data_IF_835021936835
#
_entry.id   IF_835021936835
#
_cell.length_a   1.000
_cell.length_b   1.000
_cell.length_c   1.000
_cell.angle_alpha   90.00
_cell.angle_beta   90.00
_cell.angle_gamma   90.00
#
_symmetry.space_group_name_H-M   'P 1'
#
loop_
_entity.id
_entity.type
_entity.pdbx_description
1 polymer ?
#
# COMPACT_ATOMS: atom_id res chain seq x y z
N UNK A 1 52.20 14.08 -7.49
CA UNK A 1 51.04 13.45 -8.42
C UNK A 1 50.45 14.16 -9.09
N UNK A 2 50.44 14.64 -10.04
CA UNK A 2 49.89 15.25 -10.95
C UNK A 2 48.85 15.10 -11.25
N UNK A 3 47.55 15.72 -11.03
CA UNK A 3 46.30 15.47 -10.86
C UNK A 3 45.77 15.71 -12.32
N UNK A 4 45.96 16.24 -13.13
CA UNK A 4 45.39 17.00 -14.21
C UNK A 4 46.23 16.31 -15.57
N UNK A 5 47.03 15.79 -15.64
CA UNK A 5 47.96 14.57 -15.89
C UNK A 5 47.35 12.70 -15.77
N UNK A 6 46.92 12.89 -14.25
CA UNK A 6 45.91 11.48 -13.89
C UNK A 6 45.01 11.66 -14.48
N UNK A 7 44.23 12.61 -14.57
CA UNK A 7 42.43 13.01 -15.08
C UNK A 7 42.45 12.07 -16.68
N UNK A 8 43.63 13.14 -17.47
CA UNK A 8 43.73 13.10 -18.76
C UNK A 8 43.68 11.59 -19.38
N UNK A 9 44.71 10.89 -18.77
CA UNK A 9 45.25 9.53 -19.27
C UNK A 9 44.10 8.68 -18.61
N UNK A 10 42.92 8.75 -17.54
CA UNK A 10 42.12 7.95 -17.59
C UNK A 10 40.84 8.27 -18.30
N UNK A 11 40.70 9.89 -19.12
CA UNK A 11 39.90 10.10 -20.30
C UNK A 11 40.32 9.74 -21.61
N UNK A 12 41.51 8.85 -21.49
CA UNK A 12 42.34 7.97 -23.10
C UNK A 12 42.77 9.13 -23.61
N UNK A 13 43.37 10.13 -23.11
CA UNK A 13 44.12 10.86 -23.75
C UNK A 13 45.58 10.99 -24.25
N UNK A 14 45.93 10.61 -22.83
CA UNK A 14 47.83 9.82 -22.64
C UNK A 14 47.78 8.52 -22.91
N UNK A 15 48.94 8.38 -23.25
CA UNK A 15 49.06 7.04 -23.13
C UNK A 15 49.83 6.61 -21.97
N UNK A 16 50.18 5.25 -21.10
CA UNK A 16 50.82 5.16 -20.43
C UNK A 16 52.38 5.07 -19.94
N UNK A 17 52.82 5.05 -21.36
CA UNK A 17 54.21 5.76 -21.65
C UNK A 17 54.99 7.15 -21.22
N UNK A 18 53.68 8.06 -21.50
CA UNK A 18 53.95 9.80 -21.05
C UNK A 18 53.64 9.75 -19.52
N UNK A 19 53.25 9.29 -18.99
CA UNK A 19 53.04 9.35 -17.31
C UNK A 19 54.61 9.56 -16.79
N UNK A 20 54.41 10.38 -15.87
CA UNK A 20 55.53 10.69 -14.95
C UNK A 20 55.72 9.31 -13.79
N UNK A 21 56.88 9.02 -13.75
CA UNK A 21 56.70 8.10 -12.32
C UNK A 21 55.55 8.16 -11.18
N UNK A 22 55.76 9.14 -10.73
CA UNK A 22 55.11 9.07 -9.44
C UNK A 22 53.59 9.49 -10.01
N UNK A 23 52.99 9.75 -10.89
CA UNK A 23 51.56 9.61 -11.40
C UNK A 23 51.33 8.08 -11.66
N UNK A 24 52.38 6.80 -12.52
CA UNK A 24 52.44 5.78 -12.75
C UNK A 24 52.35 5.01 -11.64
N UNK A 25 52.96 5.57 -10.45
CA UNK A 25 52.80 4.60 -9.19
C UNK A 25 51.58 4.40 -8.43
N UNK A 26 50.85 6.15 -8.47
CA UNK A 26 49.58 6.44 -8.11
C UNK A 26 48.75 5.64 -8.47
N UNK A 27 48.42 5.53 -10.45
CA UNK A 27 47.79 4.41 -11.48
C UNK A 27 47.90 3.11 -10.58
N UNK A 28 48.97 2.62 -10.30
CA UNK A 28 49.13 1.34 -9.62
C UNK A 28 48.46 1.15 -8.64
N UNK A 29 48.25 1.95 -7.41
CA UNK A 29 47.37 1.62 -6.50
C UNK A 29 46.21 2.16 -6.85
N UNK A 30 45.38 3.03 -7.48
CA UNK A 30 44.25 3.10 -7.98
C UNK A 30 43.43 1.99 -8.90
N UNK A 31 44.52 1.20 -9.40
CA UNK A 31 44.04 -0.15 -10.52
C UNK A 31 43.46 -0.88 -9.06
N UNK A 32 44.89 -1.14 -8.72
CA UNK A 32 44.63 -2.01 -7.20
C UNK A 32 43.33 -1.86 -6.33
N UNK A 33 43.05 -0.77 -5.75
CA UNK A 33 41.74 -0.15 -5.29
C UNK A 33 40.52 -0.49 -5.72
N UNK A 34 40.58 -0.27 -7.09
CA UNK A 34 39.43 -0.70 -8.37
C UNK A 34 39.32 -2.18 -8.38
N UNK A 35 40.37 -3.00 -8.24
CA UNK A 35 39.79 -4.51 -8.75
C UNK A 35 39.82 -4.79 -6.98
N UNK A 36 39.73 -4.37 -5.99
CA UNK A 36 39.02 -4.69 -4.64
C UNK A 36 38.13 -4.34 -4.34
N UNK A 37 37.36 -2.89 -4.78
CA UNK A 37 36.05 -2.40 -4.90
C UNK A 37 34.96 -3.77 -5.90
N UNK A 38 35.84 -4.37 -7.22
CA UNK A 38 35.07 -5.01 -7.86
C UNK A 38 34.92 -6.36 -7.40
N UNK A 39 35.67 -6.73 -6.41
CA UNK A 39 35.83 -7.89 -5.73
C UNK A 39 34.70 -7.72 -4.60
N UNK A 40 34.59 -6.71 -4.06
CA UNK A 40 34.26 -6.57 -3.27
C UNK A 40 32.24 -6.59 -3.38
N UNK A 41 32.20 -6.02 -4.77
CA UNK A 41 30.69 -5.57 -5.27
C UNK A 41 30.54 -6.66 -5.86
N UNK A 42 31.22 -7.48 -6.66
CA UNK A 42 31.04 -8.85 -7.44
C UNK A 42 30.74 -10.07 -6.15
N UNK A 43 31.06 -9.90 -4.68
CA UNK A 43 30.26 -10.58 -3.81
C UNK A 43 29.51 -11.51 -3.67
N UNK A 44 29.06 -12.35 -4.13
CA UNK A 44 27.73 -13.22 -4.19
C UNK A 44 27.78 -14.05 -3.02
N UNK A 45 26.80 -13.37 -1.55
CA UNK A 45 26.51 -14.12 -1.14
C UNK A 45 26.11 -15.50 -1.35
N UNK A 46 27.02 -16.78 -0.04
CA UNK A 46 26.19 -18.29 -0.16
C UNK A 46 24.71 -17.84 0.28
N UNK A 47 23.92 -19.20 -0.61
CA UNK A 47 22.10 -19.41 -0.81
C UNK A 47 21.91 -19.27 0.46
N UNK A 48 22.35 -19.79 1.40
CA UNK A 48 22.27 -19.75 2.66
C UNK A 48 21.41 -18.44 3.58
N UNK A 49 22.74 -17.77 3.04
CA UNK A 49 22.57 -15.96 3.49
C UNK A 49 21.31 -15.53 3.24
N UNK A 50 21.40 -15.34 2.22
CA UNK A 50 20.58 -15.20 0.83
C UNK A 50 19.25 -15.32 1.08
N UNK A 51 18.78 -16.84 1.44
CA UNK A 51 17.71 -17.07 2.35
C UNK A 51 17.13 -16.96 3.32
N UNK A 52 18.61 -16.80 4.27
CA UNK A 52 18.27 -16.16 6.18
C UNK A 52 17.55 -14.31 5.77
N UNK A 53 17.98 -14.00 4.78
CA UNK A 53 18.17 -12.61 4.67
C UNK A 53 16.45 -12.19 4.33
N UNK A 54 16.12 -12.69 3.01
CA UNK A 54 14.99 -12.54 2.32
C UNK A 54 13.62 -13.27 3.20
N UNK A 55 14.05 -14.03 3.87
CA UNK A 55 12.89 -15.16 4.74
C UNK A 55 12.36 -13.83 5.98
N UNK A 56 13.25 -13.23 6.52
CA UNK A 56 12.77 -11.94 7.43
C UNK A 56 11.77 -11.11 6.10
N UNK A 57 11.92 -10.81 5.11
CA UNK A 57 11.68 -9.76 4.34
C UNK A 57 10.07 -10.48 3.76
N UNK A 58 10.31 -11.86 3.53
CA UNK A 58 8.52 -12.19 3.21
C UNK A 58 7.83 -12.45 4.34
N UNK A 59 8.25 -13.13 5.79
CA UNK A 59 7.54 -12.68 6.77
C UNK A 59 6.68 -11.98 7.19
N UNK A 60 7.93 -10.51 6.96
CA UNK A 60 6.39 -9.39 7.48
C UNK A 60 5.89 -8.95 6.74
N UNK A 61 6.11 -8.93 5.59
CA UNK A 61 5.27 -8.49 4.33
C UNK A 61 4.12 -9.89 4.36
N UNK A 62 4.01 -11.11 4.90
CA UNK A 62 2.56 -11.99 5.11
C UNK A 62 2.11 -11.45 6.25
N UNK A 63 2.66 -10.88 7.17
CA UNK A 63 1.74 -10.65 8.80
C UNK A 63 1.02 -9.41 8.04
N UNK A 64 1.52 -8.57 7.29
CA UNK A 64 0.86 -7.21 7.26
C UNK A 64 -0.35 -7.99 6.24
N UNK A 65 -0.07 -8.86 4.76
CA UNK A 65 -1.63 -9.08 4.30
C UNK A 65 -2.23 -9.77 5.32
N UNK A 66 -1.79 -10.14 6.40
CA UNK A 66 -2.98 -11.05 6.89
C UNK A 66 -3.74 -9.81 8.25
N UNK A 67 -2.94 -9.24 8.44
CA UNK A 67 -3.52 -8.58 9.12
C UNK A 67 -4.71 -7.17 8.47
N UNK A 68 -4.39 -6.86 7.17
CA UNK A 68 -5.36 -6.26 6.57
C UNK A 68 -6.53 -7.22 6.02
N UNK A 69 -6.34 -8.10 5.58
CA UNK A 69 -7.02 -9.68 5.37
C UNK A 69 -8.45 -9.69 6.22
N UNK A 70 -7.77 -9.22 7.46
CA UNK A 70 -8.28 -9.81 8.83
C UNK A 70 -9.51 -8.66 9.22
N UNK A 71 -8.92 -7.16 9.13
CA UNK A 71 -9.58 -5.74 9.43
C UNK A 71 -10.75 -5.65 8.03
N UNK A 72 -10.28 -5.94 6.82
CA UNK A 72 -11.44 -6.16 5.74
C UNK A 72 -12.66 -6.79 5.97
N UNK A 73 -12.59 -7.96 6.84
CA UNK A 73 -13.49 -8.93 7.28
C UNK A 73 -14.28 -8.66 8.20
N UNK A 74 -13.77 -8.06 9.30
CA UNK A 74 -14.48 -7.65 10.72
C UNK A 74 -15.13 -6.10 10.42
N UNK A 75 -14.58 -5.49 9.32
CA UNK A 75 -15.58 -4.15 8.89
C UNK A 75 -16.36 -4.59 8.18
N UNK A 76 -16.33 -5.72 7.04
CA UNK A 76 -17.82 -6.75 6.53
C UNK A 76 -18.33 -6.66 6.62
N UNK A 77 -17.96 -7.87 8.41
CA UNK A 77 -19.18 -8.63 8.84
C UNK A 77 -19.77 -7.59 9.79
N UNK A 78 -19.18 -6.23 10.28
CA UNK A 78 -19.78 -5.48 11.31
C UNK A 78 -20.84 -4.41 10.69
N UNK A 79 -20.78 -4.50 8.77
CA UNK A 79 -21.23 -4.21 8.19
C UNK A 79 -22.49 -4.45 7.52
N UNK A 80 -22.48 -6.04 7.45
CA UNK A 80 -23.36 -6.93 7.55
C UNK A 80 -24.75 -6.85 8.81
N UNK A 81 -24.02 -6.96 9.75
CA UNK A 81 -24.54 -6.70 10.93
C UNK A 81 -25.42 -5.71 11.09
N UNK A 82 -24.93 -4.41 10.92
CA UNK A 82 -25.16 -3.35 11.36
C UNK A 82 -26.77 -2.79 10.03
N UNK A 83 -26.56 -3.45 8.77
CA UNK A 83 -27.52 -2.77 7.78
C UNK A 83 -28.50 -4.07 7.30
N UNK A 84 -27.68 -5.14 7.26
CA UNK A 84 -28.56 -6.56 6.95
C UNK A 84 -29.44 -6.78 8.18
N UNK A 85 -28.57 -7.01 9.54
CA UNK A 85 -29.53 -7.96 10.21
C UNK A 85 -30.38 -6.48 10.83
N UNK A 86 -30.27 -5.53 10.98
CA UNK A 86 -31.03 -4.49 11.67
C UNK A 86 -31.07 -3.78 10.38
N UNK A 87 -32.25 -4.35 9.74
CA UNK A 87 -33.39 -3.65 9.00
C UNK A 87 -34.29 -3.16 10.01
N UNK A 88 -33.98 -1.50 9.90
CA UNK A 88 -34.84 -1.09 10.95
C UNK A 88 -36.34 -0.83 10.01
N UNK A 89 -36.65 -1.70 10.46
CA UNK A 89 -38.42 -2.01 10.03
C UNK A 89 -38.77 -0.36 9.60
N UNK A 90 -39.62 -0.19 8.55
CA UNK A 90 -39.97 1.06 8.02
C UNK A 90 -40.84 1.33 8.95
N UNK A 91 -40.79 2.28 9.96
CA UNK A 91 -42.09 3.17 11.01
C UNK A 91 -43.07 3.13 9.88
N UNK A 92 -43.90 2.17 9.78
CA UNK A 92 -45.33 2.76 9.18
C UNK A 92 -45.72 3.99 9.55
N UNK A 93 -46.14 5.17 9.05
CA UNK A 93 -46.55 5.79 9.85
C UNK A 93 -48.21 5.26 10.47
N UNK A 94 -48.38 5.29 11.76
CA UNK A 94 -49.71 5.14 12.32
C UNK A 94 -50.61 6.06 11.32
N UNK A 95 -51.53 5.80 10.49
CA UNK A 95 -52.64 5.78 9.99
C UNK A 95 -53.30 5.63 11.52
N UNK A 96 -53.69 6.66 12.09
CA UNK A 96 -54.49 6.93 13.65
C UNK A 96 -55.67 7.17 12.13
N UNK A 97 -56.39 6.25 11.68
CA UNK A 97 -57.39 5.96 11.40
C UNK A 97 -58.66 7.20 12.43
N UNK A 98 -58.83 7.94 12.42
CA UNK A 98 -59.77 8.60 13.49
C UNK A 98 -60.76 8.39 13.66
N UNK A 99 -61.36 7.73 14.29
CA UNK A 99 -62.36 7.32 14.34
C UNK A 99 -63.75 8.46 13.92
N UNK A 100 -63.54 9.64 14.43
CA UNK A 100 -64.30 10.62 14.11
C UNK A 100 -64.65 10.84 12.22
N UNK A 101 -63.82 10.13 11.65
CA UNK A 101 -64.03 10.28 9.93
C UNK A 101 -65.14 8.98 9.60
N UNK A 102 -65.20 7.84 10.27
CA UNK A 102 -66.13 6.91 10.28
C UNK A 102 -67.69 6.75 11.01
N UNK A 103 -67.70 8.04 12.26
CA UNK A 103 -68.84 8.56 12.81
C UNK A 103 -69.29 9.47 12.05
N UNK A 104 -68.50 10.15 10.82
CA UNK A 104 -68.81 11.55 9.81
C UNK A 104 -69.38 11.16 8.75
N UNK A 105 -68.65 9.58 8.55
CA UNK A 105 -69.41 9.23 7.07
C UNK A 105 -70.77 8.13 7.63
N UNK A 106 -70.73 7.82 8.73
CA UNK A 106 -71.94 6.95 9.33
C UNK A 106 -72.99 8.35 9.84
N UNK A 107 -72.71 9.38 10.04
CA UNK A 107 -74.08 10.30 10.28
C UNK A 107 -74.00 10.91 9.03
N UNK A 108 -73.49 11.12 7.82
CA UNK A 108 -73.54 12.04 7.10
C UNK A 108 -74.70 10.82 5.77
N UNK A 109 -74.69 9.45 5.90
CA UNK A 109 -75.50 8.86 5.50
C UNK A 109 -76.86 8.60 5.95
N UNK A 110 -76.98 8.54 7.51
CA UNK A 110 -78.08 9.06 8.57
C UNK A 110 -79.09 10.53 7.88
N UNK A 111 -78.16 11.24 7.81
CA UNK A 111 -78.40 12.52 7.12
C UNK A 111 -79.52 12.60 5.40
N UNK A 112 -78.79 11.76 5.13
CA UNK A 112 -79.37 11.59 3.66
C UNK A 112 -80.46 10.54 3.64
N UNK A 113 -80.50 9.65 4.93
CA UNK A 113 -81.71 8.86 4.95
C UNK A 113 -82.97 8.84 4.99
N UNK A 114 -82.63 10.20 6.27
CA UNK A 114 -83.93 11.19 7.06
C UNK A 114 -84.34 12.27 6.28
N UNK A 115 -83.82 12.43 5.37
CA UNK A 115 -84.48 14.10 4.31
C UNK A 115 -84.90 13.65 3.00
N UNK A 116 -85.64 12.67 2.57
CA UNK A 116 -87.01 12.96 1.40
C UNK A 116 -87.70 11.84 1.54
#
# INVERSE_FOLDING_TARGET
MNEEIFQKFLDGELNEEELDEETRQSLGIYVKTIHLMKVRFEYKPGKNLEDRVFSKLHRKRRIFSQLAIAISAAVVLLFVMTNVIFEKKPSLPSEQVTVSEVFDYLSLVKLVGDGF
#
